data_IF_743436364321
#
_entry.id   IF_743436364321
#
_cell.length_a   1.000
_cell.length_b   1.000
_cell.length_c   1.000
_cell.angle_alpha   90.00
_cell.angle_beta   90.00
_cell.angle_gamma   90.00
#
_symmetry.space_group_name_H-M   'P 1'
#
loop_
_entity.id
_entity.type
_entity.pdbx_description
1 polymer ?
2 non-polymer ?
3 water ?
#
# COMPACT_ATOMS: atom_id res chain seq x y z
N UNK A 12 -23.39 6.80 19.14
CA UNK A 12 -22.33 6.10 18.44
C UNK A 12 -21.75 6.98 17.33
N UNK A 13 -20.52 6.69 16.91
CA UNK A 13 -19.82 7.49 15.91
C UNK A 13 -19.38 6.62 14.74
N UNK A 14 -19.22 7.26 13.58
CA UNK A 14 -18.76 6.58 12.38
C UNK A 14 -17.24 6.46 12.41
N UNK A 15 -16.74 5.25 12.21
CA UNK A 15 -15.30 5.03 12.14
C UNK A 15 -14.77 5.39 10.75
N UNK A 16 -13.60 6.02 10.66
CA UNK A 16 -13.02 6.32 9.35
C UNK A 16 -12.47 5.05 8.71
N UNK A 17 -12.22 5.15 7.41
CA UNK A 17 -11.68 4.00 6.69
C UNK A 17 -10.30 3.62 7.21
N UNK A 18 -9.45 4.61 7.48
CA UNK A 18 -8.14 4.37 8.05
C UNK A 18 -7.80 5.50 9.00
N UNK A 19 -6.87 5.23 9.90
CA UNK A 19 -6.49 6.18 10.93
C UNK A 19 -4.99 6.16 11.13
N UNK A 20 -4.40 7.35 11.28
CA UNK A 20 -2.98 7.50 11.58
C UNK A 20 -2.84 8.32 12.85
N UNK A 21 -2.29 7.72 13.89
CA UNK A 21 -2.00 8.42 15.14
C UNK A 21 -0.50 8.67 15.20
N UNK A 22 -0.12 9.93 15.42
CA UNK A 22 1.27 10.31 15.60
C UNK A 22 1.43 10.82 17.02
N UNK A 23 2.30 10.18 17.79
CA UNK A 23 2.50 10.48 19.20
C UNK A 23 3.94 10.91 19.42
N UNK A 24 4.13 12.05 20.07
CA UNK A 24 5.47 12.47 20.44
C UNK A 24 5.96 11.65 21.63
N UNK A 25 7.22 11.22 21.56
CA UNK A 25 7.78 10.43 22.63
C UNK A 25 7.92 11.28 23.90
N UNK A 26 8.10 10.60 25.02
CA UNK A 26 8.21 11.26 26.30
C UNK A 26 9.52 12.01 26.46
N UNK A 27 9.63 12.70 27.60
CA UNK A 27 10.83 13.48 27.88
C UNK A 27 12.06 12.60 27.90
N UNK A 28 13.11 13.05 27.21
CA UNK A 28 14.41 12.39 27.22
C UNK A 28 15.36 13.16 28.14
N UNK A 29 16.52 12.55 28.40
CA UNK A 29 17.51 13.22 29.24
C UNK A 29 18.04 14.48 28.57
N UNK A 30 18.26 14.44 27.25
CA UNK A 30 18.68 15.64 26.54
C UNK A 30 17.61 16.72 26.61
N UNK A 31 16.34 16.34 26.47
CA UNK A 31 15.26 17.31 26.58
C UNK A 31 15.25 17.95 27.97
N UNK A 32 15.46 17.15 29.01
CA UNK A 32 15.50 17.69 30.37
C UNK A 32 16.71 18.61 30.55
N UNK A 33 17.86 18.22 30.02
CA UNK A 33 19.06 19.05 30.11
C UNK A 33 18.99 20.27 29.20
N UNK A 34 17.99 20.36 28.34
CA UNK A 34 17.89 21.43 27.35
C UNK A 34 19.14 21.46 26.46
N UNK A 35 19.44 20.30 25.87
CA UNK A 35 20.55 20.14 24.95
C UNK A 35 20.04 19.42 23.71
N UNK A 36 20.50 19.87 22.54
CA UNK A 36 20.10 19.23 21.30
C UNK A 36 20.56 17.78 21.27
N UNK A 37 19.69 16.89 20.82
CA UNK A 37 20.02 15.48 20.67
C UNK A 37 20.10 15.06 19.21
N UNK A 38 19.05 15.27 18.45
CA UNK A 38 19.06 14.82 17.06
C UNK A 38 19.22 13.31 17.01
N UNK A 39 20.30 12.85 16.37
CA UNK A 39 20.57 11.42 16.31
C UNK A 39 21.23 10.88 17.58
N UNK A 40 21.69 11.75 18.48
CA UNK A 40 22.20 11.25 19.75
C UNK A 40 21.12 10.44 20.45
N UNK A 41 21.49 9.27 20.94
CA UNK A 41 20.54 8.25 21.37
C UNK A 41 20.17 8.39 22.85
N UNK A 42 19.74 9.59 23.24
CA UNK A 42 19.36 9.83 24.63
C UNK A 42 18.09 9.05 24.97
N UNK A 43 18.05 8.50 26.19
CA UNK A 43 16.95 7.65 26.64
C UNK A 43 15.92 8.48 27.42
N UNK A 44 14.77 7.87 27.66
CA UNK A 44 13.73 8.49 28.46
C UNK A 44 14.19 8.67 29.90
N UNK A 45 13.76 9.77 30.51
CA UNK A 45 13.91 9.96 31.94
C UNK A 45 12.80 9.20 32.67
N UNK A 46 12.81 9.25 34.00
CA UNK A 46 11.71 8.70 34.78
C UNK A 46 10.39 9.38 34.39
N UNK A 47 10.41 10.71 34.23
CA UNK A 47 9.21 11.42 33.80
C UNK A 47 8.81 10.99 32.39
N UNK A 48 9.79 10.83 31.50
CA UNK A 48 9.47 10.43 30.14
C UNK A 48 8.82 9.06 30.07
N UNK A 49 9.23 8.16 30.96
CA UNK A 49 8.58 6.84 31.02
C UNK A 49 7.15 6.99 31.50
N UNK A 50 6.91 7.85 32.48
CA UNK A 50 5.54 8.09 32.91
C UNK A 50 4.73 8.80 31.82
N UNK A 51 5.39 9.61 30.98
CA UNK A 51 4.71 10.19 29.83
C UNK A 51 4.23 9.12 28.88
N UNK A 52 5.06 8.10 28.65
CA UNK A 52 4.67 7.01 27.76
C UNK A 52 3.49 6.22 28.32
N UNK A 53 3.50 5.94 29.63
CA UNK A 53 2.37 5.25 30.22
C UNK A 53 1.10 6.10 30.12
N UNK A 54 1.22 7.41 30.36
CA UNK A 54 0.06 8.29 30.27
C UNK A 54 -0.47 8.34 28.84
N UNK A 55 0.42 8.38 27.86
CA UNK A 55 -0.01 8.37 26.46
C UNK A 55 -0.69 7.05 26.12
N UNK A 56 -0.19 5.94 26.67
CA UNK A 56 -0.85 4.67 26.46
C UNK A 56 -2.25 4.64 27.02
N UNK A 57 -2.44 5.19 28.23
CA UNK A 57 -3.77 5.28 28.81
C UNK A 57 -4.65 6.23 28.02
N UNK A 58 -4.06 7.29 27.45
CA UNK A 58 -4.81 8.22 26.63
C UNK A 58 -5.35 7.53 25.38
N UNK A 59 -4.50 6.77 24.70
CA UNK A 59 -4.93 6.09 23.48
C UNK A 59 -5.93 4.97 23.80
N UNK A 60 -5.75 4.29 24.94
CA UNK A 60 -6.67 3.24 25.32
C UNK A 60 -8.07 3.79 25.60
N UNK A 61 -8.15 4.95 26.25
CA UNK A 61 -9.46 5.55 26.53
C UNK A 61 -10.16 6.01 25.26
N UNK A 62 -9.42 6.26 24.19
CA UNK A 62 -10.01 6.57 22.90
C UNK A 62 -10.27 5.33 22.05
N UNK A 63 -9.98 4.14 22.58
CA UNK A 63 -10.38 2.91 21.93
C UNK A 63 -9.58 2.51 20.70
N UNK A 64 -8.32 2.97 20.60
CA UNK A 64 -7.51 2.65 19.45
C UNK A 64 -7.02 1.20 19.50
N UNK A 65 -7.16 0.51 18.37
CA UNK A 65 -6.61 -0.83 18.19
C UNK A 65 -5.80 -0.80 16.90
N UNK A 66 -4.48 -0.81 17.03
CA UNK A 66 -3.59 -0.60 15.88
C UNK A 66 -3.21 -1.93 15.23
N UNK A 67 -3.00 -1.85 13.91
CA UNK A 67 -2.51 -2.99 13.13
C UNK A 67 -1.00 -3.00 13.00
N UNK A 68 -0.34 -1.87 13.21
CA UNK A 68 1.11 -1.79 13.07
C UNK A 68 1.57 -0.49 13.71
N UNK A 69 2.82 -0.48 14.21
CA UNK A 69 3.40 0.69 14.84
C UNK A 69 4.78 0.94 14.24
N UNK A 70 5.10 2.20 14.04
CA UNK A 70 6.38 2.63 13.47
C UNK A 70 7.12 3.49 14.48
N UNK A 71 8.44 3.35 14.49
CA UNK A 71 9.30 4.19 15.31
C UNK A 71 10.59 4.45 14.54
N UNK A 72 11.39 5.36 15.07
CA UNK A 72 12.72 5.62 14.56
C UNK A 72 13.69 4.56 15.09
N UNK A 73 14.98 4.74 14.81
CA UNK A 73 16.03 3.93 15.41
C UNK A 73 16.43 4.42 16.81
N UNK A 74 15.83 5.49 17.30
CA UNK A 74 16.26 6.11 18.55
C UNK A 74 15.49 5.56 19.74
N UNK A 75 16.22 5.30 20.83
CA UNK A 75 15.66 4.57 21.96
C UNK A 75 14.47 5.31 22.58
N UNK A 76 14.50 6.64 22.60
CA UNK A 76 13.41 7.38 23.22
C UNK A 76 12.11 7.15 22.46
N UNK A 77 12.20 6.95 21.14
CA UNK A 77 11.01 6.60 20.37
C UNK A 77 10.61 5.14 20.59
N UNK A 78 11.58 4.23 20.53
CA UNK A 78 11.27 2.80 20.62
C UNK A 78 10.70 2.45 21.99
N UNK A 79 11.34 2.95 23.06
CA UNK A 79 10.87 2.64 24.41
C UNK A 79 9.47 3.18 24.63
N UNK A 80 9.18 4.38 24.13
CA UNK A 80 7.83 4.91 24.24
C UNK A 80 6.84 4.00 23.53
N UNK A 81 7.20 3.51 22.34
CA UNK A 81 6.33 2.62 21.59
C UNK A 81 6.03 1.34 22.38
N UNK A 82 7.06 0.74 22.97
CA UNK A 82 6.87 -0.50 23.71
C UNK A 82 5.96 -0.27 24.92
N UNK A 83 6.16 0.83 25.64
CA UNK A 83 5.32 1.11 26.80
C UNK A 83 3.87 1.31 26.37
N UNK A 84 3.65 2.06 25.30
CA UNK A 84 2.29 2.34 24.85
C UNK A 84 1.59 1.04 24.47
N UNK A 85 2.27 0.18 23.71
CA UNK A 85 1.68 -1.10 23.34
C UNK A 85 1.43 -1.96 24.58
N UNK A 86 2.29 -1.84 25.59
CA UNK A 86 2.06 -2.56 26.84
C UNK A 86 0.74 -2.13 27.48
N UNK A 87 0.50 -0.82 27.54
CA UNK A 87 -0.72 -0.31 28.13
C UNK A 87 -1.94 -0.73 27.32
N UNK A 88 -1.82 -0.68 25.98
CA UNK A 88 -2.92 -1.03 25.09
C UNK A 88 -3.18 -2.53 25.04
N UNK A 89 -2.29 -3.36 25.59
CA UNK A 89 -2.40 -4.81 25.47
C UNK A 89 -2.26 -5.24 24.01
N UNK A 90 -1.38 -4.58 23.28
CA UNK A 90 -1.13 -4.85 21.87
C UNK A 90 0.35 -5.08 21.60
N UNK A 91 1.03 -5.73 22.56
CA UNK A 91 2.46 -5.97 22.41
C UNK A 91 2.77 -6.92 21.26
N UNK A 92 1.78 -7.65 20.77
CA UNK A 92 1.96 -8.61 19.70
C UNK A 92 1.95 -8.00 18.30
N UNK A 93 1.53 -6.75 18.16
CA UNK A 93 1.33 -6.22 16.82
C UNK A 93 2.68 -5.96 16.15
N UNK A 94 2.65 -5.90 14.82
CA UNK A 94 3.86 -5.62 14.06
C UNK A 94 4.41 -4.26 14.44
N UNK A 95 5.69 -4.23 14.84
CA UNK A 95 6.42 -3.01 15.11
C UNK A 95 7.59 -2.92 14.13
N UNK A 96 7.79 -1.75 13.55
CA UNK A 96 8.83 -1.50 12.56
C UNK A 96 9.61 -0.27 12.98
N UNK A 97 10.93 -0.42 13.05
CA UNK A 97 11.83 0.69 13.37
C UNK A 97 12.73 0.95 12.17
N UNK A 98 12.83 2.22 11.77
CA UNK A 98 13.61 2.59 10.60
C UNK A 98 14.30 3.92 10.85
N UNK A 99 15.57 4.01 10.46
CA UNK A 99 16.34 5.22 10.72
C UNK A 99 15.83 6.42 9.93
N UNK A 100 15.06 6.20 8.87
CA UNK A 100 14.57 7.32 8.07
C UNK A 100 13.52 8.15 8.81
N UNK A 101 12.98 7.64 9.91
CA UNK A 101 12.10 8.41 10.79
C UNK A 101 12.86 9.11 11.90
N UNK A 102 14.19 9.04 11.89
CA UNK A 102 15.00 9.70 12.90
C UNK A 102 14.77 11.21 12.88
N UNK A 103 14.93 11.83 14.05
CA UNK A 103 15.01 13.28 14.17
C UNK A 103 16.15 13.80 13.29
N UNK A 104 16.12 15.11 13.02
CA UNK A 104 17.22 15.75 12.33
C UNK A 104 18.55 15.36 12.97
N UNK A 105 19.55 15.11 12.12
CA UNK A 105 20.92 14.99 12.58
C UNK A 105 21.47 16.40 12.76
N UNK A 106 21.73 16.80 14.00
CA UNK A 106 22.09 18.19 14.28
C UNK A 106 23.56 18.51 14.07
N UNK A 107 24.38 17.53 13.71
CA UNK A 107 25.76 17.82 13.37
C UNK A 107 26.50 18.48 14.52
N UNK A 108 27.09 19.65 14.24
CA UNK A 108 27.84 20.37 15.25
C UNK A 108 27.00 20.68 16.47
N UNK A 109 25.73 21.01 16.27
CA UNK A 109 24.84 21.37 17.37
C UNK A 109 24.52 20.20 18.28
N UNK A 110 24.85 18.97 17.87
CA UNK A 110 24.58 17.80 18.71
C UNK A 110 25.27 17.94 20.05
N UNK A 111 24.48 17.87 21.12
CA UNK A 111 25.01 17.93 22.48
C UNK A 111 25.12 19.32 23.06
N UNK A 112 24.96 20.37 22.26
CA UNK A 112 25.07 21.73 22.77
C UNK A 112 23.81 22.11 23.54
N UNK A 113 23.98 23.03 24.49
CA UNK A 113 22.82 23.65 25.11
C UNK A 113 22.02 24.40 24.05
N UNK A 114 20.70 24.28 24.12
CA UNK A 114 19.84 24.94 23.14
C UNK A 114 19.89 26.46 23.25
N UNK A 115 20.66 27.00 24.19
CA UNK A 115 20.80 28.44 24.37
C UNK A 115 22.08 28.99 23.74
N UNK A 116 23.10 28.15 23.58
CA UNK A 116 24.33 28.59 22.94
C UNK A 116 24.12 28.92 21.47
N UNK A 117 23.06 28.39 20.84
CA UNK A 117 22.86 28.63 19.42
C UNK A 117 22.57 30.09 19.13
N UNK A 118 22.13 30.87 20.12
CA UNK A 118 22.01 32.30 19.93
C UNK A 118 23.39 32.93 19.74
N UNK A 119 24.39 32.42 20.44
CA UNK A 119 25.77 32.85 20.23
C UNK A 119 26.28 32.37 18.87
N UNK A 120 26.07 31.10 18.55
CA UNK A 120 26.59 30.54 17.30
C UNK A 120 25.95 31.21 16.09
N UNK A 121 24.66 31.51 16.18
CA UNK A 121 23.90 32.05 15.07
C UNK A 121 23.82 33.56 15.17
N UNK A 122 23.87 34.23 14.01
CA UNK A 122 23.52 35.64 13.96
C UNK A 122 22.02 35.80 14.22
N UNK A 123 21.60 37.05 14.45
CA UNK A 123 20.18 37.29 14.70
C UNK A 123 19.33 36.91 13.50
N UNK A 124 19.80 37.22 12.29
CA UNK A 124 19.07 36.82 11.09
C UNK A 124 19.01 35.30 10.98
N UNK A 125 20.11 34.62 11.29
CA UNK A 125 20.12 33.16 11.22
C UNK A 125 19.14 32.56 12.21
N UNK A 126 19.07 33.13 13.42
CA UNK A 126 18.12 32.62 14.42
C UNK A 126 16.69 32.72 13.92
N UNK A 127 16.37 33.79 13.19
CA UNK A 127 15.02 33.96 12.67
C UNK A 127 14.67 32.83 11.70
N UNK A 128 15.61 32.43 10.85
CA UNK A 128 15.36 31.32 9.95
C UNK A 128 15.22 30.01 10.72
N UNK A 129 15.98 29.87 11.81
CA UNK A 129 15.94 28.63 12.59
C UNK A 129 14.57 28.38 13.19
N UNK A 130 13.90 29.44 13.67
CA UNK A 130 12.63 29.29 14.35
C UNK A 130 11.43 29.46 13.42
N UNK A 131 11.53 30.34 12.42
CA UNK A 131 10.40 30.65 11.56
C UNK A 131 10.34 29.83 10.28
N UNK A 132 11.40 29.08 9.96
CA UNK A 132 11.45 28.32 8.72
C UNK A 132 12.00 26.93 9.03
N UNK A 133 12.31 26.19 7.96
CA UNK A 133 12.77 24.82 8.07
C UNK A 133 13.94 24.52 7.15
N UNK A 134 14.58 25.55 6.58
CA UNK A 134 15.60 25.36 5.56
C UNK A 134 17.02 25.54 6.07
N UNK A 135 17.19 25.98 7.32
CA UNK A 135 18.52 26.27 7.85
C UNK A 135 19.21 24.96 8.25
N UNK A 136 20.41 24.76 7.72
CA UNK A 136 21.14 23.50 7.89
C UNK A 136 22.26 23.68 8.90
N UNK A 137 22.29 22.92 10.00
CA UNK A 137 23.41 23.03 10.93
C UNK A 137 24.69 22.51 10.29
N UNK A 138 25.85 23.01 10.71
CA UNK A 138 27.11 22.51 10.15
C UNK A 138 27.40 21.11 10.63
N UNK A 139 28.36 20.42 10.03
CA UNK A 139 28.63 19.03 10.40
C UNK A 139 29.31 18.93 11.76
N UNK A 140 29.35 17.70 12.28
CA UNK A 140 30.08 17.45 13.51
C UNK A 140 31.54 17.84 13.36
N UNK A 141 32.08 18.47 14.41
CA UNK A 141 33.46 18.92 14.39
C UNK A 141 34.41 17.72 14.51
N UNK A 142 35.68 17.90 14.12
CA UNK A 142 36.67 16.85 14.36
C UNK A 142 36.75 16.52 15.85
N UNK A 143 36.77 15.22 16.16
CA UNK A 143 36.81 14.77 17.53
C UNK A 143 35.47 14.75 18.23
N UNK A 144 34.44 15.36 17.65
CA UNK A 144 33.11 15.31 18.26
C UNK A 144 32.52 13.92 18.08
N UNK A 145 31.85 13.44 19.13
CA UNK A 145 31.16 12.16 19.05
C UNK A 145 29.99 12.29 18.09
N UNK A 146 30.10 11.64 16.94
CA UNK A 146 29.04 11.69 15.93
C UNK A 146 28.09 10.52 16.13
N UNK A 147 26.81 10.76 16.37
CA UNK A 147 25.90 9.62 16.63
C UNK A 147 25.81 8.64 15.47
N UNK A 148 26.06 9.08 14.23
CA UNK A 148 25.95 8.16 13.09
C UNK A 148 27.08 7.15 13.06
N UNK A 149 28.14 7.34 13.84
CA UNK A 149 29.21 6.35 13.95
C UNK A 149 28.82 5.15 14.81
N UNK A 150 27.64 5.16 15.41
CA UNK A 150 27.21 4.04 16.24
C UNK A 150 27.08 2.79 15.38
N UNK A 151 27.43 1.61 15.90
CA UNK A 151 27.38 0.39 15.08
C UNK A 151 26.01 0.10 14.49
N UNK A 152 24.92 0.63 15.06
CA UNK A 152 23.60 0.34 14.53
C UNK A 152 23.41 0.84 13.10
N UNK A 153 24.22 1.81 12.65
CA UNK A 153 24.12 2.35 11.31
C UNK A 153 25.17 1.76 10.37
N UNK A 154 25.81 0.65 10.76
CA UNK A 154 26.90 0.11 9.96
C UNK A 154 26.41 -0.39 8.60
N UNK A 155 25.16 -0.82 8.51
CA UNK A 155 24.61 -1.30 7.26
C UNK A 155 24.12 -0.18 6.36
N UNK A 156 24.14 1.06 6.82
CA UNK A 156 23.73 2.19 6.01
C UNK A 156 24.81 2.54 4.99
N UNK A 157 24.38 2.86 3.78
CA UNK A 157 25.29 3.36 2.76
C UNK A 157 25.88 4.68 3.22
N UNK A 158 27.20 4.87 3.19
CA UNK A 158 27.76 6.13 3.70
C UNK A 158 27.18 7.36 3.03
N UNK A 159 26.72 7.25 1.78
CA UNK A 159 26.24 8.39 1.03
C UNK A 159 24.87 8.88 1.50
N UNK A 160 24.12 8.04 2.21
CA UNK A 160 22.84 8.47 2.75
C UNK A 160 22.94 8.95 4.19
N UNK A 161 24.08 8.74 4.85
CA UNK A 161 24.24 9.13 6.24
C UNK A 161 24.34 10.65 6.31
N UNK A 162 23.46 11.33 7.03
CA UNK A 162 23.53 12.79 7.12
C UNK A 162 24.55 13.24 8.16
N UNK A 163 25.06 14.46 7.95
CA UNK A 163 25.93 15.13 8.92
C UNK A 163 25.50 16.60 8.94
N UNK A 164 24.50 16.89 9.76
CA UNK A 164 23.93 18.22 9.79
C UNK A 164 22.75 18.32 8.83
N UNK A 165 21.54 18.40 9.37
CA UNK A 165 20.32 18.36 8.57
C UNK A 165 19.40 19.49 8.97
N UNK A 166 18.95 20.27 8.00
CA UNK A 166 17.79 21.11 8.22
C UNK A 166 16.55 20.23 8.31
N UNK A 167 15.44 20.83 8.76
CA UNK A 167 14.18 20.09 8.78
C UNK A 167 13.77 19.70 7.38
N UNK A 168 14.06 20.55 6.39
CA UNK A 168 13.77 20.20 4.99
C UNK A 168 14.53 18.96 4.56
N UNK A 169 15.83 18.89 4.88
CA UNK A 169 16.63 17.73 4.51
C UNK A 169 16.13 16.48 5.23
N UNK A 170 15.79 16.61 6.52
CA UNK A 170 15.25 15.46 7.24
C UNK A 170 14.00 14.95 6.55
N UNK A 171 13.09 15.85 6.18
CA UNK A 171 11.87 15.44 5.52
C UNK A 171 12.14 14.88 4.13
N UNK A 172 13.23 15.30 3.49
CA UNK A 172 13.56 14.74 2.18
C UNK A 172 13.89 13.25 2.29
N UNK A 173 14.48 12.82 3.40
CA UNK A 173 14.80 11.40 3.57
C UNK A 173 13.67 10.63 4.25
N UNK A 174 12.83 11.31 5.05
CA UNK A 174 11.74 10.61 5.72
C UNK A 174 10.52 10.48 4.83
N UNK A 175 10.29 11.44 3.94
CA UNK A 175 9.09 11.41 3.09
C UNK A 175 9.04 10.17 2.23
N UNK A 176 10.12 9.74 1.56
CA UNK A 176 10.02 8.50 0.77
C UNK A 176 9.62 7.30 1.61
N UNK A 177 10.10 7.22 2.85
CA UNK A 177 9.71 6.10 3.71
C UNK A 177 8.24 6.20 4.11
N UNK A 178 7.78 7.41 4.40
CA UNK A 178 6.37 7.61 4.74
C UNK A 178 5.48 7.19 3.57
N UNK A 179 5.84 7.60 2.35
CA UNK A 179 5.00 7.32 1.19
C UNK A 179 5.06 5.85 0.82
N UNK A 180 6.23 5.22 0.97
CA UNK A 180 6.43 3.86 0.47
C UNK A 180 6.04 2.78 1.47
N UNK A 181 6.09 3.06 2.77
CA UNK A 181 5.83 2.05 3.79
C UNK A 181 4.58 2.32 4.61
N UNK A 182 4.27 3.57 4.92
CA UNK A 182 3.18 3.89 5.82
C UNK A 182 1.90 4.20 5.07
N UNK A 183 1.97 5.04 4.03
CA UNK A 183 0.77 5.40 3.28
C UNK A 183 0.08 4.17 2.71
N UNK A 184 0.78 3.21 2.10
CA UNK A 184 0.06 2.05 1.53
C UNK A 184 -0.77 1.30 2.55
N UNK A 185 -0.31 1.24 3.80
CA UNK A 185 -1.08 0.56 4.83
C UNK A 185 -2.35 1.36 5.18
N UNK A 186 -2.25 2.68 5.23
CA UNK A 186 -3.44 3.50 5.44
C UNK A 186 -4.43 3.33 4.30
N UNK A 187 -3.93 3.21 3.07
CA UNK A 187 -4.81 3.01 1.92
C UNK A 187 -5.49 1.66 1.94
N UNK A 188 -4.98 0.71 2.72
CA UNK A 188 -5.61 -0.60 2.88
C UNK A 188 -6.50 -0.66 4.12
N UNK A 189 -6.84 0.48 4.70
CA UNK A 189 -7.74 0.50 5.83
C UNK A 189 -7.12 0.11 7.14
N UNK A 190 -5.81 0.30 7.29
CA UNK A 190 -5.13 -0.04 8.54
C UNK A 190 -5.16 1.16 9.49
N UNK A 191 -5.07 0.85 10.78
CA UNK A 191 -4.86 1.86 11.81
C UNK A 191 -3.38 1.80 12.20
N UNK A 192 -2.68 2.91 12.00
CA UNK A 192 -1.24 2.97 12.13
C UNK A 192 -0.88 3.91 13.26
N UNK A 193 0.05 3.48 14.11
CA UNK A 193 0.64 4.33 15.13
C UNK A 193 2.08 4.64 14.74
N UNK A 194 2.46 5.91 14.87
CA UNK A 194 3.84 6.34 14.72
C UNK A 194 4.23 7.04 16.00
N UNK A 195 5.28 6.56 16.66
CA UNK A 195 5.89 7.26 17.78
C UNK A 195 7.04 8.07 17.19
N UNK A 196 6.89 9.38 17.16
CA UNK A 196 7.71 10.26 16.34
C UNK A 196 8.44 11.28 17.21
N UNK A 197 9.43 11.91 16.59
CA UNK A 197 10.10 13.06 17.14
C UNK A 197 9.38 14.33 16.69
N UNK A 198 9.63 15.42 17.42
CA UNK A 198 8.82 16.61 17.23
C UNK A 198 8.85 17.13 15.80
N UNK A 199 10.05 17.23 15.21
CA UNK A 199 10.16 17.78 13.87
C UNK A 199 9.58 16.83 12.82
N UNK A 200 9.74 15.52 13.03
CA UNK A 200 9.16 14.57 12.08
C UNK A 200 7.65 14.66 12.09
N UNK A 201 7.05 14.76 13.28
CA UNK A 201 5.61 14.90 13.38
C UNK A 201 5.14 16.18 12.72
N UNK A 202 5.87 17.28 12.91
CA UNK A 202 5.50 18.55 12.29
C UNK A 202 5.56 18.45 10.77
N UNK A 203 6.59 17.78 10.24
CA UNK A 203 6.70 17.63 8.79
C UNK A 203 5.56 16.79 8.23
N UNK A 204 5.21 15.71 8.94
CA UNK A 204 4.10 14.87 8.48
C UNK A 204 2.78 15.62 8.52
N UNK A 205 2.57 16.45 9.55
CA UNK A 205 1.35 17.24 9.63
C UNK A 205 1.28 18.24 8.48
N UNK A 206 2.41 18.88 8.16
CA UNK A 206 2.44 19.83 7.05
C UNK A 206 2.11 19.15 5.73
N UNK A 207 2.66 17.96 5.51
CA UNK A 207 2.41 17.23 4.27
C UNK A 207 0.94 16.83 4.15
N UNK A 208 0.38 16.23 5.21
CA UNK A 208 -0.97 15.70 5.14
C UNK A 208 -1.99 16.83 5.02
N UNK A 209 -1.77 17.94 5.70
CA UNK A 209 -2.70 19.07 5.68
C UNK A 209 -2.38 20.08 4.59
N UNK A 210 -1.30 19.88 3.84
CA UNK A 210 -0.94 20.77 2.74
C UNK A 210 -0.68 22.19 3.23
N UNK A 211 0.06 22.31 4.33
CA UNK A 211 0.48 23.61 4.83
C UNK A 211 1.77 24.05 4.15
N UNK A 212 2.16 25.29 4.40
CA UNK A 212 3.46 25.80 3.99
C UNK A 212 4.37 25.88 5.21
N UNK A 213 5.66 26.10 4.95
CA UNK A 213 6.64 26.07 6.03
C UNK A 213 6.34 27.15 7.07
N UNK A 214 5.87 28.32 6.63
CA UNK A 214 5.66 29.42 7.55
C UNK A 214 4.50 29.14 8.50
N UNK A 215 3.39 28.61 7.98
CA UNK A 215 2.26 28.29 8.84
C UNK A 215 2.65 27.24 9.88
N UNK A 216 3.41 26.23 9.45
CA UNK A 216 3.81 25.15 10.36
C UNK A 216 4.56 25.69 11.56
N UNK A 217 5.58 26.50 11.33
CA UNK A 217 6.39 27.03 12.43
C UNK A 217 5.65 28.09 13.23
N UNK A 218 4.55 28.63 12.71
CA UNK A 218 3.70 29.50 13.52
C UNK A 218 2.99 28.72 14.61
N UNK A 219 2.57 27.49 14.32
CA UNK A 219 1.85 26.69 15.29
C UNK A 219 2.74 26.31 16.47
N UNK A 220 2.14 26.14 17.63
CA UNK A 220 2.88 25.76 18.82
C UNK A 220 3.26 24.29 18.76
N UNK A 221 4.36 23.95 19.45
CA UNK A 221 4.84 22.58 19.48
C UNK A 221 3.99 21.78 20.46
N UNK A 222 3.68 20.54 20.08
CA UNK A 222 2.92 19.66 20.97
C UNK A 222 3.77 19.18 22.12
N UNK A 223 3.20 19.19 23.32
CA UNK A 223 3.91 18.73 24.50
C UNK A 223 4.24 17.24 24.38
N UNK A 224 5.20 16.80 25.18
CA UNK A 224 5.56 15.38 25.21
C UNK A 224 4.33 14.57 25.61
N UNK A 225 4.07 13.51 24.85
CA UNK A 225 2.94 12.64 25.11
C UNK A 225 1.66 13.04 24.40
N UNK A 226 1.62 14.20 23.75
CA UNK A 226 0.44 14.61 23.00
C UNK A 226 0.43 13.92 21.64
N UNK A 227 -0.76 13.76 21.08
CA UNK A 227 -0.94 12.97 19.86
C UNK A 227 -1.85 13.68 18.88
N UNK A 228 -1.55 13.48 17.59
CA UNK A 228 -2.39 13.89 16.49
C UNK A 228 -3.08 12.66 15.90
N UNK A 229 -4.34 12.82 15.52
CA UNK A 229 -5.13 11.74 14.95
C UNK A 229 -5.63 12.19 13.59
N UNK A 230 -5.14 11.57 12.53
CA UNK A 230 -5.58 11.84 11.17
C UNK A 230 -6.52 10.72 10.73
N UNK A 231 -7.64 11.09 10.16
CA UNK A 231 -8.64 10.14 9.69
C UNK A 231 -8.80 10.29 8.19
N UNK A 232 -8.85 9.16 7.48
CA UNK A 232 -8.89 9.15 6.03
C UNK A 232 -10.06 8.29 5.55
N UNK A 233 -10.56 8.61 4.35
CA UNK A 233 -11.52 7.75 3.69
C UNK A 233 -10.76 6.78 2.78
N UNK A 234 -11.49 6.02 1.95
CA UNK A 234 -10.88 4.97 1.13
C UNK A 234 -10.11 5.51 -0.07
N UNK A 235 -10.18 6.81 -0.35
CA UNK A 235 -9.36 7.45 -1.37
C UNK A 235 -8.16 8.16 -0.77
N UNK A 236 -7.91 7.97 0.52
CA UNK A 236 -6.83 8.65 1.24
C UNK A 236 -6.97 10.17 1.16
N UNK A 237 -8.20 10.66 1.25
CA UNK A 237 -8.45 12.08 1.47
C UNK A 237 -8.53 12.33 2.98
N UNK A 238 -7.94 13.43 3.41
CA UNK A 238 -7.93 13.77 4.83
C UNK A 238 -9.30 14.27 5.25
N UNK A 239 -9.91 13.57 6.22
CA UNK A 239 -11.24 13.90 6.71
C UNK A 239 -11.24 14.73 7.99
N UNK A 240 -10.23 14.56 8.84
CA UNK A 240 -10.25 15.23 10.14
C UNK A 240 -8.88 15.07 10.80
N UNK A 241 -8.47 16.11 11.53
CA UNK A 241 -7.30 16.04 12.39
C UNK A 241 -7.71 16.46 13.79
N UNK A 242 -7.49 15.59 14.77
CA UNK A 242 -7.77 15.88 16.17
C UNK A 242 -6.47 15.91 16.95
N UNK A 243 -6.43 16.73 18.00
CA UNK A 243 -5.33 16.73 18.95
C UNK A 243 -5.89 16.24 20.28
N UNK A 244 -5.35 15.12 20.76
CA UNK A 244 -5.73 14.53 22.04
C UNK A 244 -4.50 14.58 22.95
N UNK A 245 -4.70 15.00 24.19
CA UNK A 245 -3.59 15.15 25.12
C UNK A 245 -4.06 14.78 26.52
N UNK A 246 -3.10 14.42 27.36
CA UNK A 246 -3.36 14.05 28.75
C UNK A 246 -4.03 15.20 29.48
N UNK B 12 -3.09 -45.33 -8.29
CA UNK B 12 -2.71 -44.03 -8.82
C UNK B 12 -3.83 -43.43 -9.65
N UNK B 13 -3.63 -42.20 -10.11
CA UNK B 13 -4.61 -41.48 -10.91
C UNK B 13 -4.09 -41.32 -12.34
N UNK B 14 -5.01 -41.20 -13.29
CA UNK B 14 -4.67 -41.09 -14.69
C UNK B 14 -4.63 -39.62 -15.08
N UNK B 15 -3.55 -39.22 -15.75
CA UNK B 15 -3.44 -37.83 -16.22
C UNK B 15 -4.27 -37.63 -17.49
N UNK B 16 -5.00 -36.53 -17.60
CA UNK B 16 -5.69 -36.24 -18.85
C UNK B 16 -4.71 -35.77 -19.93
N UNK B 17 -5.21 -35.71 -21.16
CA UNK B 17 -4.36 -35.27 -22.26
C UNK B 17 -3.90 -33.82 -22.06
N UNK B 18 -4.82 -32.95 -21.67
CA UNK B 18 -4.50 -31.55 -21.44
C UNK B 18 -5.34 -31.03 -20.27
N UNK B 19 -4.91 -29.91 -19.71
CA UNK B 19 -5.56 -29.33 -18.54
C UNK B 19 -5.52 -27.82 -18.63
N UNK B 20 -6.60 -27.17 -18.22
CA UNK B 20 -6.69 -25.72 -18.14
C UNK B 20 -7.12 -25.33 -16.75
N UNK B 21 -6.30 -24.53 -16.06
CA UNK B 21 -6.64 -24.00 -14.75
C UNK B 21 -6.84 -22.50 -14.91
N UNK B 22 -7.98 -22.00 -14.46
CA UNK B 22 -8.29 -20.58 -14.46
C UNK B 22 -8.41 -20.14 -13.01
N UNK B 23 -7.62 -19.15 -12.62
CA UNK B 23 -7.50 -18.70 -11.24
C UNK B 23 -7.82 -17.23 -11.15
N UNK B 24 -8.71 -16.86 -10.23
CA UNK B 24 -8.99 -15.45 -10.01
C UNK B 24 -7.86 -14.81 -9.22
N UNK B 25 -7.46 -13.62 -9.65
CA UNK B 25 -6.41 -12.90 -8.94
C UNK B 25 -6.90 -12.48 -7.56
N UNK B 26 -5.96 -12.23 -6.67
CA UNK B 26 -6.26 -11.91 -5.29
C UNK B 26 -6.94 -10.56 -5.15
N UNK B 27 -7.24 -10.23 -3.89
CA UNK B 27 -7.87 -8.95 -3.59
C UNK B 27 -7.01 -7.79 -4.08
N UNK B 28 -7.64 -6.83 -4.75
CA UNK B 28 -6.97 -5.62 -5.18
C UNK B 28 -7.38 -4.47 -4.28
N UNK B 29 -6.66 -3.35 -4.40
CA UNK B 29 -7.00 -2.19 -3.59
C UNK B 29 -8.37 -1.64 -3.96
N UNK B 30 -8.70 -1.65 -5.26
CA UNK B 30 -10.03 -1.22 -5.67
C UNK B 30 -11.11 -2.12 -5.11
N UNK B 31 -10.88 -3.44 -5.12
CA UNK B 31 -11.87 -4.36 -4.55
C UNK B 31 -12.06 -4.11 -3.07
N UNK B 32 -10.97 -3.90 -2.34
CA UNK B 32 -11.07 -3.62 -0.91
C UNK B 32 -11.83 -2.32 -0.67
N UNK B 33 -11.56 -1.30 -1.48
CA UNK B 33 -12.19 0.00 -1.35
C UNK B 33 -13.56 0.06 -2.00
N UNK B 34 -14.00 -1.03 -2.63
CA UNK B 34 -15.28 -1.08 -3.31
C UNK B 34 -15.40 0.05 -4.33
N UNK B 35 -14.51 0.01 -5.32
CA UNK B 35 -14.50 0.98 -6.41
C UNK B 35 -14.20 0.24 -7.70
N UNK B 36 -15.00 0.50 -8.73
CA UNK B 36 -14.78 -0.14 -10.03
C UNK B 36 -13.38 0.21 -10.53
N UNK B 37 -12.67 -0.81 -11.03
CA UNK B 37 -11.35 -0.63 -11.58
C UNK B 37 -11.34 -0.82 -13.10
N UNK B 38 -11.79 -1.96 -13.59
CA UNK B 38 -11.75 -2.21 -15.02
C UNK B 38 -10.32 -2.16 -15.50
N UNK B 39 -10.03 -1.25 -16.43
CA UNK B 39 -8.68 -1.12 -16.95
C UNK B 39 -7.76 -0.34 -16.01
N UNK B 40 -8.31 0.32 -14.99
CA UNK B 40 -7.45 0.98 -14.01
C UNK B 40 -6.51 -0.04 -13.39
N UNK B 41 -5.23 0.32 -13.31
CA UNK B 41 -4.17 -0.62 -12.98
C UNK B 41 -3.96 -0.75 -11.47
N UNK B 42 -5.03 -1.00 -10.74
CA UNK B 42 -4.93 -1.17 -9.30
C UNK B 42 -4.14 -2.43 -8.97
N UNK B 43 -3.33 -2.35 -7.91
CA UNK B 43 -2.45 -3.43 -7.52
C UNK B 43 -3.05 -4.22 -6.36
N UNK B 44 -2.47 -5.38 -6.09
CA UNK B 44 -2.90 -6.21 -4.98
C UNK B 44 -2.66 -5.51 -3.65
N UNK B 45 -3.51 -5.81 -2.68
CA UNK B 45 -3.27 -5.42 -1.30
C UNK B 45 -2.39 -6.45 -0.62
N UNK B 46 -2.07 -6.23 0.66
CA UNK B 46 -1.34 -7.23 1.43
C UNK B 46 -2.10 -8.55 1.47
N UNK B 47 -3.42 -8.48 1.69
CA UNK B 47 -4.23 -9.69 1.71
C UNK B 47 -4.25 -10.35 0.34
N UNK B 48 -4.36 -9.57 -0.73
CA UNK B 48 -4.37 -10.14 -2.06
C UNK B 48 -3.06 -10.84 -2.40
N UNK B 49 -1.95 -10.34 -1.87
CA UNK B 49 -0.67 -11.00 -2.08
C UNK B 49 -0.66 -12.35 -1.38
N UNK B 50 -1.20 -12.42 -0.16
CA UNK B 50 -1.29 -13.71 0.51
C UNK B 50 -2.32 -14.62 -0.15
N UNK B 51 -3.32 -14.05 -0.83
CA UNK B 51 -4.21 -14.88 -1.64
C UNK B 51 -3.44 -15.54 -2.76
N UNK B 52 -2.50 -14.81 -3.37
CA UNK B 52 -1.69 -15.38 -4.45
C UNK B 52 -0.80 -16.50 -3.93
N UNK B 53 -0.15 -16.30 -2.79
CA UNK B 53 0.67 -17.35 -2.22
C UNK B 53 -0.17 -18.57 -1.85
N UNK B 54 -1.34 -18.34 -1.26
CA UNK B 54 -2.22 -19.44 -0.88
C UNK B 54 -2.67 -20.23 -2.11
N UNK B 55 -3.00 -19.52 -3.19
CA UNK B 55 -3.37 -20.20 -4.43
C UNK B 55 -2.21 -20.98 -5.01
N UNK B 56 -1.00 -20.42 -4.94
CA UNK B 56 0.16 -21.16 -5.40
C UNK B 56 0.37 -22.44 -4.63
N UNK B 57 0.13 -22.41 -3.31
CA UNK B 57 0.22 -23.62 -2.51
C UNK B 57 -0.91 -24.60 -2.85
N UNK B 58 -2.10 -24.08 -3.20
CA UNK B 58 -3.20 -24.93 -3.59
C UNK B 58 -2.87 -25.71 -4.87
N UNK B 59 -2.43 -25.00 -5.90
CA UNK B 59 -2.09 -25.68 -7.16
C UNK B 59 -0.94 -26.64 -6.95
N UNK B 60 0.03 -26.27 -6.10
CA UNK B 60 1.15 -27.16 -5.83
C UNK B 60 0.69 -28.44 -5.16
N UNK B 61 -0.28 -28.36 -4.25
CA UNK B 61 -0.80 -29.55 -3.60
C UNK B 61 -1.57 -30.44 -4.57
N UNK B 62 -2.16 -29.85 -5.61
CA UNK B 62 -2.83 -30.62 -6.64
C UNK B 62 -1.87 -31.15 -7.70
N UNK B 63 -0.59 -30.82 -7.60
CA UNK B 63 0.40 -31.38 -8.49
C UNK B 63 0.41 -30.83 -9.90
N UNK B 64 0.00 -29.57 -10.07
CA UNK B 64 -0.03 -28.98 -11.39
C UNK B 64 1.37 -28.54 -11.82
N UNK B 65 1.77 -28.93 -13.03
CA UNK B 65 3.02 -28.51 -13.64
C UNK B 65 2.65 -27.88 -14.98
N UNK B 66 2.70 -26.55 -15.06
CA UNK B 66 2.19 -25.87 -16.25
C UNK B 66 3.26 -25.71 -17.31
N UNK B 67 2.82 -25.71 -18.57
CA UNK B 67 3.68 -25.43 -19.72
C UNK B 67 3.68 -23.96 -20.11
N UNK B 68 2.62 -23.22 -19.77
CA UNK B 68 2.49 -21.83 -20.18
C UNK B 68 1.43 -21.18 -19.30
N UNK B 69 1.60 -19.89 -19.03
CA UNK B 69 0.67 -19.13 -18.20
C UNK B 69 0.27 -17.87 -18.94
N UNK B 70 -1.00 -17.50 -18.81
CA UNK B 70 -1.57 -16.32 -19.48
C UNK B 70 -2.09 -15.35 -18.42
N UNK B 71 -1.97 -14.06 -18.71
CA UNK B 71 -2.49 -13.03 -17.84
C UNK B 71 -2.89 -11.84 -18.70
N UNK B 72 -3.60 -10.90 -18.08
CA UNK B 72 -3.98 -9.67 -18.76
C UNK B 72 -2.79 -8.70 -18.71
N UNK B 73 -3.04 -7.45 -19.12
CA UNK B 73 -2.06 -6.38 -18.96
C UNK B 73 -2.12 -5.73 -17.59
N UNK B 74 -3.02 -6.17 -16.72
CA UNK B 74 -3.24 -5.50 -15.44
C UNK B 74 -2.39 -6.11 -14.33
N UNK B 75 -1.96 -5.23 -13.41
CA UNK B 75 -1.02 -5.63 -12.37
C UNK B 75 -1.57 -6.74 -11.49
N UNK B 76 -2.83 -6.62 -11.07
CA UNK B 76 -3.38 -7.59 -10.13
C UNK B 76 -3.36 -9.00 -10.70
N UNK B 77 -3.40 -9.12 -12.02
CA UNK B 77 -3.31 -10.43 -12.66
C UNK B 77 -1.85 -10.86 -12.81
N UNK B 78 -0.99 -9.96 -13.27
CA UNK B 78 0.40 -10.31 -13.53
C UNK B 78 1.11 -10.67 -12.23
N UNK B 79 0.95 -9.84 -11.20
CA UNK B 79 1.63 -10.11 -9.93
C UNK B 79 1.18 -11.44 -9.35
N UNK B 80 -0.12 -11.73 -9.43
CA UNK B 80 -0.60 -13.03 -8.94
C UNK B 80 0.06 -14.16 -9.70
N UNK B 81 0.18 -14.02 -11.03
CA UNK B 81 0.83 -15.05 -11.83
C UNK B 81 2.26 -15.28 -11.36
N UNK B 82 3.01 -14.20 -11.12
CA UNK B 82 4.40 -14.35 -10.71
C UNK B 82 4.52 -15.02 -9.35
N UNK B 83 3.65 -14.65 -8.41
CA UNK B 83 3.68 -15.27 -7.09
C UNK B 83 3.34 -16.75 -7.19
N UNK B 84 2.31 -17.08 -7.97
CA UNK B 84 1.90 -18.49 -8.10
C UNK B 84 3.04 -19.32 -8.69
N UNK B 85 3.69 -18.80 -9.74
CA UNK B 85 4.81 -19.53 -10.34
C UNK B 85 5.96 -19.65 -9.36
N UNK B 86 6.20 -18.61 -8.56
CA UNK B 86 7.25 -18.68 -7.55
C UNK B 86 6.99 -19.82 -6.56
N UNK B 87 5.74 -19.95 -6.11
CA UNK B 87 5.40 -21.03 -5.18
C UNK B 87 5.54 -22.38 -5.86
N UNK B 88 5.08 -22.49 -7.12
CA UNK B 88 5.15 -23.73 -7.86
C UNK B 88 6.56 -24.08 -8.31
N UNK B 89 7.51 -23.15 -8.19
CA UNK B 89 8.87 -23.35 -8.67
C UNK B 89 8.93 -23.46 -10.20
N UNK B 90 8.05 -22.72 -10.88
CA UNK B 90 7.97 -22.71 -12.33
C UNK B 90 8.15 -21.30 -12.88
N UNK B 91 9.05 -20.52 -12.28
CA UNK B 91 9.28 -19.16 -12.73
C UNK B 91 9.84 -19.12 -14.15
N UNK B 92 10.37 -20.24 -14.64
CA UNK B 92 11.00 -20.29 -15.96
C UNK B 92 10.01 -20.48 -17.11
N UNK B 93 8.76 -20.88 -16.83
CA UNK B 93 7.87 -21.25 -17.92
C UNK B 93 7.46 -20.02 -18.71
N UNK B 94 6.93 -20.26 -19.90
CA UNK B 94 6.51 -19.18 -20.79
C UNK B 94 5.32 -18.46 -20.18
N UNK B 95 5.44 -17.15 -20.02
CA UNK B 95 4.35 -16.30 -19.55
C UNK B 95 3.98 -15.31 -20.65
N UNK B 96 2.68 -15.17 -20.88
CA UNK B 96 2.16 -14.29 -21.92
C UNK B 96 1.15 -13.35 -21.29
N UNK B 97 1.33 -12.05 -21.49
CA UNK B 97 0.40 -11.03 -21.04
C UNK B 97 -0.19 -10.35 -22.27
N UNK B 98 -1.52 -10.25 -22.29
CA UNK B 98 -2.22 -9.68 -23.43
C UNK B 98 -3.40 -8.86 -22.95
N UNK B 99 -3.56 -7.67 -23.53
CA UNK B 99 -4.63 -6.77 -23.12
C UNK B 99 -6.01 -7.30 -23.43
N UNK B 100 -6.13 -8.27 -24.35
CA UNK B 100 -7.43 -8.81 -24.70
C UNK B 100 -8.05 -9.62 -23.58
N UNK B 101 -7.27 -10.00 -22.57
CA UNK B 101 -7.79 -10.66 -21.38
C UNK B 101 -8.13 -9.66 -20.28
N UNK B 102 -7.99 -8.36 -20.55
CA UNK B 102 -8.31 -7.34 -19.57
C UNK B 102 -9.75 -7.43 -19.11
N UNK B 103 -10.01 -6.91 -17.91
CA UNK B 103 -11.35 -6.69 -17.42
C UNK B 103 -12.07 -5.70 -18.34
N UNK B 104 -13.39 -5.60 -18.18
CA UNK B 104 -14.15 -4.62 -18.93
C UNK B 104 -13.61 -3.22 -18.67
N UNK B 105 -13.57 -2.40 -19.72
CA UNK B 105 -13.22 -0.99 -19.58
C UNK B 105 -14.47 -0.25 -19.13
N UNK B 106 -14.51 0.17 -17.86
CA UNK B 106 -15.73 0.71 -17.27
C UNK B 106 -15.98 2.17 -17.63
N UNK B 107 -15.06 2.83 -18.31
CA UNK B 107 -15.33 4.17 -18.81
C UNK B 107 -15.62 5.14 -17.69
N UNK B 108 -16.83 5.71 -17.71
CA UNK B 108 -17.22 6.68 -16.69
C UNK B 108 -17.19 6.07 -15.31
N UNK B 109 -17.57 4.80 -15.19
CA UNK B 109 -17.60 4.12 -13.90
C UNK B 109 -16.21 3.92 -13.30
N UNK B 110 -15.14 4.12 -14.08
CA UNK B 110 -13.80 3.93 -13.57
C UNK B 110 -13.54 4.86 -12.39
N UNK B 111 -13.14 4.29 -11.26
CA UNK B 111 -12.85 5.05 -10.07
C UNK B 111 -14.03 5.32 -9.16
N UNK B 112 -15.24 4.93 -9.55
CA UNK B 112 -16.43 5.16 -8.75
C UNK B 112 -16.64 4.03 -7.76
N UNK B 113 -17.27 4.36 -6.63
CA UNK B 113 -17.68 3.33 -5.68
C UNK B 113 -18.73 2.41 -6.31
N UNK B 114 -18.73 1.16 -5.87
CA UNK B 114 -19.68 0.17 -6.42
C UNK B 114 -21.12 0.56 -6.13
N UNK B 115 -21.36 1.45 -5.18
CA UNK B 115 -22.70 1.76 -4.71
C UNK B 115 -23.33 2.96 -5.39
N UNK B 116 -22.53 3.84 -5.98
CA UNK B 116 -23.10 4.99 -6.69
C UNK B 116 -23.91 4.58 -7.90
N UNK B 117 -23.66 3.39 -8.46
CA UNK B 117 -24.36 2.99 -9.68
C UNK B 117 -25.85 2.77 -9.43
N UNK B 118 -26.25 2.62 -8.16
CA UNK B 118 -27.68 2.64 -7.86
C UNK B 118 -28.26 4.01 -8.19
N UNK B 119 -27.50 5.08 -7.89
CA UNK B 119 -27.92 6.41 -8.29
C UNK B 119 -27.84 6.59 -9.80
N UNK B 120 -26.71 6.24 -10.40
CA UNK B 120 -26.50 6.51 -11.83
C UNK B 120 -27.48 5.72 -12.68
N UNK B 121 -27.68 4.45 -12.37
CA UNK B 121 -28.60 3.61 -13.11
C UNK B 121 -29.98 3.65 -12.48
N UNK B 122 -31.00 3.56 -13.33
CA UNK B 122 -32.36 3.41 -12.86
C UNK B 122 -32.54 1.97 -12.35
N UNK B 123 -33.75 1.64 -11.90
CA UNK B 123 -33.98 0.32 -11.34
C UNK B 123 -33.91 -0.76 -12.41
N UNK B 124 -34.59 -0.56 -13.54
CA UNK B 124 -34.55 -1.57 -14.60
C UNK B 124 -33.18 -1.66 -15.24
N UNK B 125 -32.44 -0.54 -15.29
CA UNK B 125 -31.06 -0.61 -15.73
C UNK B 125 -30.20 -1.42 -14.77
N UNK B 126 -30.47 -1.31 -13.48
CA UNK B 126 -29.76 -2.14 -12.50
C UNK B 126 -30.04 -3.62 -12.72
N UNK B 127 -31.28 -3.96 -13.06
CA UNK B 127 -31.62 -5.35 -13.31
C UNK B 127 -30.84 -5.90 -14.51
N UNK B 128 -30.66 -5.09 -15.54
CA UNK B 128 -29.86 -5.52 -16.68
C UNK B 128 -28.40 -5.65 -16.28
N UNK B 129 -27.92 -4.77 -15.39
CA UNK B 129 -26.52 -4.79 -14.99
C UNK B 129 -26.19 -6.07 -14.22
N UNK B 130 -27.11 -6.55 -13.39
CA UNK B 130 -26.85 -7.70 -12.54
C UNK B 130 -27.25 -9.02 -13.18
N UNK B 131 -28.29 -9.03 -14.02
CA UNK B 131 -28.84 -10.26 -14.56
C UNK B 131 -28.40 -10.54 -15.99
N UNK B 132 -27.91 -9.54 -16.71
CA UNK B 132 -27.48 -9.70 -18.10
C UNK B 132 -26.11 -9.07 -18.29
N UNK B 133 -25.58 -9.18 -19.51
CA UNK B 133 -24.23 -8.75 -19.82
C UNK B 133 -24.17 -7.73 -20.95
N UNK B 134 -25.31 -7.15 -21.33
CA UNK B 134 -25.36 -6.27 -22.49
C UNK B 134 -25.26 -4.79 -22.14
N UNK B 135 -25.41 -4.42 -20.88
CA UNK B 135 -25.42 -3.01 -20.52
C UNK B 135 -24.02 -2.43 -20.59
N UNK B 136 -23.88 -1.31 -21.32
CA UNK B 136 -22.59 -0.72 -21.63
C UNK B 136 -22.38 0.55 -20.81
N UNK B 137 -21.34 0.63 -19.98
CA UNK B 137 -21.09 1.87 -19.25
C UNK B 137 -20.75 3.00 -20.19
N UNK B 138 -21.02 4.25 -19.81
CA UNK B 138 -20.67 5.39 -20.68
C UNK B 138 -19.17 5.52 -20.81
N UNK B 139 -18.70 6.36 -21.74
CA UNK B 139 -17.26 6.62 -21.85
C UNK B 139 -16.76 7.53 -20.75
N UNK B 140 -15.44 7.56 -20.60
CA UNK B 140 -14.81 8.46 -19.64
C UNK B 140 -15.19 9.90 -19.93
N UNK B 141 -15.55 10.64 -18.88
CA UNK B 141 -15.91 12.03 -19.04
C UNK B 141 -14.67 12.87 -19.36
N UNK B 142 -14.85 14.03 -19.97
CA UNK B 142 -13.70 14.91 -20.22
C UNK B 142 -12.99 15.24 -18.92
N UNK B 143 -11.66 15.09 -18.93
CA UNK B 143 -10.84 15.32 -17.77
C UNK B 143 -10.68 14.14 -16.86
N UNK B 144 -11.52 13.11 -17.00
CA UNK B 144 -11.37 11.90 -16.22
C UNK B 144 -10.12 11.15 -16.66
N UNK B 145 -9.38 10.61 -15.70
CA UNK B 145 -8.18 9.85 -15.99
C UNK B 145 -8.59 8.53 -16.66
N UNK B 146 -8.41 8.45 -17.97
CA UNK B 146 -8.80 7.26 -18.72
C UNK B 146 -7.68 6.24 -18.67
N UNK B 147 -7.92 5.01 -18.19
CA UNK B 147 -6.82 4.03 -18.11
C UNK B 147 -6.20 3.70 -19.46
N UNK B 148 -6.97 3.74 -20.54
CA UNK B 148 -6.42 3.40 -21.85
C UNK B 148 -5.41 4.43 -22.33
N UNK B 149 -5.37 5.61 -21.73
CA UNK B 149 -4.35 6.61 -22.05
C UNK B 149 -2.98 6.22 -21.54
N UNK B 150 -2.88 5.17 -20.73
CA UNK B 150 -1.59 4.73 -20.22
C UNK B 150 -0.66 4.39 -21.39
N UNK B 151 0.63 4.71 -21.29
CA UNK B 151 1.53 4.47 -22.44
C UNK B 151 1.62 3.00 -22.85
N UNK B 152 1.25 2.07 -21.97
CA UNK B 152 1.34 0.65 -22.32
C UNK B 152 0.45 0.30 -23.51
N UNK B 153 -0.59 1.08 -23.77
CA UNK B 153 -1.52 0.82 -24.86
C UNK B 153 -1.24 1.66 -26.10
N UNK B 154 -0.09 2.33 -26.17
CA UNK B 154 0.18 3.22 -27.30
C UNK B 154 0.30 2.45 -28.61
N UNK B 155 0.68 1.17 -28.55
CA UNK B 155 0.78 0.36 -29.76
C UNK B 155 -0.56 -0.16 -30.24
N UNK B 156 -1.61 -0.08 -29.42
CA UNK B 156 -2.94 -0.48 -29.86
C UNK B 156 -3.49 0.53 -30.87
N UNK B 157 -4.23 0.02 -31.84
CA UNK B 157 -4.92 0.90 -32.77
C UNK B 157 -6.06 1.61 -32.03
N UNK B 158 -6.24 2.91 -32.23
CA UNK B 158 -7.32 3.61 -31.52
C UNK B 158 -8.69 3.01 -31.75
N UNK B 159 -8.92 2.36 -32.89
CA UNK B 159 -10.24 1.78 -33.16
C UNK B 159 -10.54 0.59 -32.25
N UNK B 160 -9.51 -0.13 -31.79
CA UNK B 160 -9.74 -1.29 -30.93
C UNK B 160 -9.77 -0.91 -29.45
N UNK B 161 -9.22 0.24 -29.07
CA UNK B 161 -9.17 0.64 -27.66
C UNK B 161 -10.59 0.95 -27.21
N UNK B 162 -11.12 0.26 -26.21
CA UNK B 162 -12.49 0.53 -25.76
C UNK B 162 -12.56 1.70 -24.79
N UNK B 163 -13.73 2.32 -24.77
CA UNK B 163 -14.06 3.36 -23.77
C UNK B 163 -15.50 3.08 -23.33
N UNK B 164 -15.64 2.24 -22.30
CA UNK B 164 -16.95 1.81 -21.87
C UNK B 164 -17.34 0.50 -22.53
N UNK B 165 -17.37 -0.59 -21.76
CA UNK B 165 -17.57 -1.91 -22.31
C UNK B 165 -18.55 -2.70 -21.45
N UNK B 166 -19.56 -3.29 -22.10
CA UNK B 166 -20.36 -4.31 -21.46
C UNK B 166 -19.57 -5.62 -21.39
N UNK B 167 -20.07 -6.57 -20.60
CA UNK B 167 -19.43 -7.88 -20.55
C UNK B 167 -19.48 -8.56 -21.91
N UNK B 168 -20.53 -8.28 -22.70
CA UNK B 168 -20.59 -8.83 -24.05
C UNK B 168 -19.48 -8.29 -24.92
N UNK B 169 -19.27 -6.97 -24.89
CA UNK B 169 -18.23 -6.36 -25.72
C UNK B 169 -16.84 -6.84 -25.31
N UNK B 170 -16.63 -6.99 -24.00
CA UNK B 170 -15.34 -7.49 -23.52
C UNK B 170 -15.10 -8.92 -23.99
N UNK B 171 -16.12 -9.77 -23.90
CA UNK B 171 -15.98 -11.16 -24.36
C UNK B 171 -15.87 -11.26 -25.87
N UNK B 172 -16.34 -10.23 -26.60
CA UNK B 172 -16.16 -10.24 -28.05
C UNK B 172 -14.70 -10.04 -28.44
N UNK B 173 -13.92 -9.34 -27.62
CA UNK B 173 -12.50 -9.15 -27.89
C UNK B 173 -11.63 -10.20 -27.21
N UNK B 174 -12.09 -10.79 -26.11
CA UNK B 174 -11.30 -11.80 -25.42
C UNK B 174 -11.47 -13.18 -26.04
N UNK B 175 -12.67 -13.49 -26.53
CA UNK B 175 -12.91 -14.82 -27.09
C UNK B 175 -11.98 -15.14 -28.25
N UNK B 176 -11.76 -14.25 -29.22
CA UNK B 176 -10.83 -14.59 -30.31
C UNK B 176 -9.44 -14.93 -29.80
N UNK B 177 -8.95 -14.20 -28.78
CA UNK B 177 -7.64 -14.51 -28.23
C UNK B 177 -7.64 -15.89 -27.56
N UNK B 178 -8.72 -16.22 -26.86
CA UNK B 178 -8.81 -17.54 -26.22
C UNK B 178 -8.78 -18.66 -27.26
N UNK B 179 -9.54 -18.49 -28.35
CA UNK B 179 -9.62 -19.55 -29.35
C UNK B 179 -8.34 -19.65 -30.17
N UNK B 180 -7.67 -18.53 -30.42
CA UNK B 180 -6.52 -18.52 -31.31
C UNK B 180 -5.20 -18.80 -30.61
N UNK B 181 -5.10 -18.52 -29.31
CA UNK B 181 -3.83 -18.63 -28.59
C UNK B 181 -3.84 -19.70 -27.51
N UNK B 182 -4.93 -19.87 -26.77
CA UNK B 182 -4.96 -20.80 -25.66
C UNK B 182 -5.44 -22.17 -26.10
N UNK B 183 -6.56 -22.23 -26.81
CA UNK B 183 -7.13 -23.52 -27.21
C UNK B 183 -6.13 -24.35 -28.02
N UNK B 184 -5.41 -23.79 -28.99
CA UNK B 184 -4.46 -24.63 -29.75
C UNK B 184 -3.42 -25.29 -28.87
N UNK B 185 -2.98 -24.60 -27.81
CA UNK B 185 -2.02 -25.20 -26.89
C UNK B 185 -2.65 -26.36 -26.12
N UNK B 186 -3.91 -26.21 -25.72
CA UNK B 186 -4.60 -27.33 -25.07
C UNK B 186 -4.75 -28.51 -26.01
N UNK B 187 -5.02 -28.25 -27.29
CA UNK B 187 -5.15 -29.33 -28.26
C UNK B 187 -3.84 -30.07 -28.46
N UNK B 188 -2.71 -29.46 -28.12
CA UNK B 188 -1.40 -30.09 -28.24
C UNK B 188 -0.95 -30.75 -26.93
N UNK B 189 -1.87 -31.00 -26.02
CA UNK B 189 -1.52 -31.67 -24.78
C UNK B 189 -0.88 -30.80 -23.73
N UNK B 190 -1.00 -29.49 -23.84
CA UNK B 190 -0.38 -28.59 -22.89
C UNK B 190 -1.28 -28.39 -21.67
N UNK B 191 -0.66 -28.13 -20.53
CA UNK B 191 -1.36 -27.70 -19.32
C UNK B 191 -1.18 -26.20 -19.20
N UNK B 192 -2.29 -25.47 -19.18
CA UNK B 192 -2.30 -24.02 -19.30
C UNK B 192 -2.87 -23.43 -18.03
N UNK B 193 -2.18 -22.43 -17.48
CA UNK B 193 -2.68 -21.63 -16.38
C UNK B 193 -3.11 -20.28 -16.93
N UNK B 194 -4.26 -19.78 -16.45
CA UNK B 194 -4.74 -18.45 -16.77
C UNK B 194 -5.06 -17.76 -15.45
N UNK B 195 -4.48 -16.59 -15.22
CA UNK B 195 -4.80 -15.75 -14.08
C UNK B 195 -5.73 -14.67 -14.62
N UNK B 196 -7.03 -14.80 -14.34
CA UNK B 196 -8.05 -14.03 -15.01
C UNK B 196 -8.84 -13.20 -14.00
N UNK B 197 -9.52 -12.18 -14.52
CA UNK B 197 -10.43 -11.37 -13.74
C UNK B 197 -11.79 -12.06 -13.63
N UNK B 198 -12.65 -11.52 -12.77
CA UNK B 198 -13.90 -12.19 -12.47
C UNK B 198 -14.79 -12.36 -13.69
N UNK B 199 -15.07 -11.25 -14.40
CA UNK B 199 -15.94 -11.33 -15.56
C UNK B 199 -15.34 -12.22 -16.65
N UNK B 200 -14.03 -12.08 -16.88
CA UNK B 200 -13.38 -12.83 -17.95
C UNK B 200 -13.49 -14.32 -17.69
N UNK B 201 -13.26 -14.74 -16.45
CA UNK B 201 -13.34 -16.15 -16.11
C UNK B 201 -14.74 -16.69 -16.26
N UNK B 202 -15.75 -15.91 -15.88
CA UNK B 202 -17.13 -16.34 -16.04
C UNK B 202 -17.46 -16.56 -17.51
N UNK B 203 -16.96 -15.69 -18.39
CA UNK B 203 -17.22 -15.85 -19.82
C UNK B 203 -16.59 -17.12 -20.36
N UNK B 204 -15.35 -17.41 -19.96
CA UNK B 204 -14.71 -18.65 -20.40
C UNK B 204 -15.47 -19.87 -19.88
N UNK B 205 -16.00 -19.78 -18.66
CA UNK B 205 -16.75 -20.88 -18.10
C UNK B 205 -18.03 -21.14 -18.90
N UNK B 206 -18.71 -20.07 -19.31
CA UNK B 206 -19.93 -20.24 -20.10
C UNK B 206 -19.62 -20.85 -21.47
N UNK B 207 -18.51 -20.43 -22.09
CA UNK B 207 -18.13 -20.98 -23.38
C UNK B 207 -17.85 -22.47 -23.27
N UNK B 208 -16.98 -22.85 -22.32
CA UNK B 208 -16.58 -24.25 -22.19
C UNK B 208 -17.76 -25.14 -21.81
N UNK B 209 -18.64 -24.63 -20.94
CA UNK B 209 -19.81 -25.39 -20.50
C UNK B 209 -21.04 -25.16 -21.36
N UNK B 210 -20.96 -24.26 -22.35
CA UNK B 210 -22.09 -23.95 -23.22
C UNK B 210 -23.32 -23.57 -22.40
N UNK B 211 -23.11 -22.70 -21.40
CA UNK B 211 -24.19 -22.24 -20.55
C UNK B 211 -24.84 -20.99 -21.13
N UNK B 212 -25.97 -20.60 -20.54
CA UNK B 212 -26.71 -19.43 -20.99
C UNK B 212 -26.30 -18.19 -20.20
N UNK B 223 -14.60 -16.84 -5.25
CA UNK B 223 -13.87 -15.88 -4.45
C UNK B 223 -12.48 -15.65 -5.02
N UNK B 224 -11.82 -14.58 -4.57
CA UNK B 224 -10.45 -14.32 -5.00
C UNK B 224 -9.53 -15.45 -4.56
N UNK B 225 -8.72 -15.94 -5.50
CA UNK B 225 -7.83 -17.05 -5.25
C UNK B 225 -8.40 -18.42 -5.57
N UNK B 226 -9.69 -18.50 -5.90
CA UNK B 226 -10.30 -19.76 -6.28
C UNK B 226 -9.99 -20.08 -7.75
N UNK B 227 -10.05 -21.36 -8.09
CA UNK B 227 -9.66 -21.82 -9.42
C UNK B 227 -10.64 -22.84 -9.96
N UNK B 228 -10.76 -22.85 -11.29
CA UNK B 228 -11.51 -23.85 -12.04
C UNK B 228 -10.53 -24.73 -12.81
N UNK B 229 -10.77 -26.03 -12.81
CA UNK B 229 -9.91 -26.99 -13.49
C UNK B 229 -10.74 -27.71 -14.55
N UNK B 230 -10.40 -27.50 -15.81
CA UNK B 230 -11.01 -28.19 -16.94
C UNK B 230 -10.02 -29.20 -17.49
N UNK B 231 -10.49 -30.40 -17.77
CA UNK B 231 -9.65 -31.48 -18.30
C UNK B 231 -10.20 -31.93 -19.64
N UNK B 232 -9.29 -32.29 -20.55
CA UNK B 232 -9.67 -32.62 -21.92
C UNK B 232 -8.90 -33.85 -22.39
N UNK B 233 -9.49 -34.57 -23.34
CA UNK B 233 -8.81 -35.66 -24.03
C UNK B 233 -8.16 -35.12 -25.29
N UNK B 234 -7.71 -36.01 -26.18
CA UNK B 234 -7.00 -35.59 -27.38
C UNK B 234 -7.91 -35.04 -28.47
N UNK B 235 -9.23 -35.19 -28.33
CA UNK B 235 -10.20 -34.57 -29.23
C UNK B 235 -10.72 -33.25 -28.68
N UNK B 236 -10.18 -32.78 -27.56
CA UNK B 236 -10.62 -31.55 -26.91
C UNK B 236 -12.09 -31.61 -26.53
N UNK B 237 -12.54 -32.78 -26.09
CA UNK B 237 -13.83 -32.92 -25.43
C UNK B 237 -13.64 -32.78 -23.93
N UNK B 238 -14.56 -32.10 -23.28
CA UNK B 238 -14.45 -31.86 -21.84
C UNK B 238 -14.71 -33.15 -21.07
N UNK B 239 -13.78 -33.51 -20.19
CA UNK B 239 -13.87 -34.75 -19.42
C UNK B 239 -14.25 -34.52 -17.97
N UNK B 240 -13.96 -33.35 -17.41
CA UNK B 240 -14.28 -33.09 -16.01
C UNK B 240 -14.00 -31.62 -15.71
N UNK B 241 -14.84 -31.03 -14.86
CA UNK B 241 -14.65 -29.69 -14.36
C UNK B 241 -14.69 -29.73 -12.83
N UNK B 242 -13.69 -29.13 -12.20
CA UNK B 242 -13.58 -29.11 -10.75
C UNK B 242 -13.45 -27.67 -10.29
N UNK B 243 -13.90 -27.41 -9.06
CA UNK B 243 -13.73 -26.12 -8.41
C UNK B 243 -12.89 -26.37 -7.16
N UNK B 244 -11.70 -25.78 -7.13
CA UNK B 244 -10.77 -25.94 -6.01
C UNK B 244 -10.57 -24.57 -5.38
N UNK B 245 -10.74 -24.50 -4.06
CA UNK B 245 -10.59 -23.26 -3.32
C UNK B 245 -9.78 -23.53 -2.07
N UNK B 246 -9.17 -22.48 -1.53
CA UNK B 246 -8.43 -22.61 -0.28
C UNK B 246 -9.30 -23.24 0.81
N UNK B 247 -10.59 -22.96 0.79
CA UNK B 247 -11.53 -23.50 1.76
C UNK B 247 -11.57 -25.03 1.67
#
# INVERSE_FOLDING_TARGET
MAHHHHHHMSRKKIEPFSTLVILRHGESLSNLNRTYSGWYDTDLTEKGIEDAYAAGRLLKSHGFHFDVCFSSYLKRSIRTMWIVLDVLDQMHIQTISNWRLNECHFGLLTGMNKEQICTTLTEEELNIWKKDTCLQPPPCAPGQENPSDDPKYKDLDPRVIPNGESIDMMWERAKPYFIDQIVPRLMEGKKVLIVAHGNVMRAMKKYLQKMTSEELMNEKVLSNGSALVFKFDNKFNLLETEIISEEDATIEANDGVL
MAHHHHHHMSRKKIEPFSTLVILRHGESLSNLNRTYSGWYDTDLTEKGIEDAYAAGRLLKSHGFHFDVCFSSYLKRSIRTMWIVLDVLDQMHIQTISNWRLNECHFGLLTGMNKEQICTTLTEEELNIWKKDTCLQPPPCAPGQENPSDDPKYKDLDPRVIPNGESIDMMWERAKPYFIDQIVPRLMEGKKVLIVAHGNVMRAMKKYLQKMTSEELMNEKVLSNGSALVFKFDNKFNLLETEIISEEDATIEANDGVL
#
